data_IF_747607271188
#
_entry.id   IF_747607271188
#
_cell.length_a   1.000
_cell.length_b   1.000
_cell.length_c   1.000
_cell.angle_alpha   90.00
_cell.angle_beta   90.00
_cell.angle_gamma   90.00
#
_symmetry.space_group_name_H-M   'P 1'
#
loop_
_entity.id
_entity.type
_entity.pdbx_description
1 polymer ?
#
# COMPACT_ATOMS: atom_id res chain seq x y z
N UNK A 1 -19.96 12.09 34.72
CA UNK A 1 -19.28 11.50 33.75
C UNK A 1 -18.09 11.94 33.28
N UNK A 2 -17.08 11.29 33.03
CA UNK A 2 -15.47 11.87 32.90
C UNK A 2 -15.58 11.85 30.75
N UNK A 3 -15.40 12.84 29.94
CA UNK A 3 -16.01 13.15 28.68
C UNK A 3 -14.17 12.27 28.31
N UNK A 4 -14.62 11.12 28.08
CA UNK A 4 -12.71 10.43 27.14
C UNK A 4 -12.54 11.54 26.31
N UNK A 5 -11.42 11.72 26.61
CA UNK A 5 -10.70 12.81 25.20
C UNK A 5 -10.76 12.08 24.02
N UNK A 6 -11.08 12.75 22.94
CA UNK A 6 -11.01 12.04 21.63
C UNK A 6 -9.75 11.69 21.28
N UNK A 7 -7.98 12.09 21.70
CA UNK A 7 -7.24 11.78 21.97
C UNK A 7 -7.20 10.27 22.83
N UNK A 8 -7.86 9.50 23.08
CA UNK A 8 -7.68 8.44 23.72
C UNK A 8 -8.53 7.25 23.25
N UNK A 9 -9.44 7.72 22.20
CA UNK A 9 -10.44 7.29 21.03
C UNK A 9 -9.35 6.85 20.37
N UNK A 10 -8.70 7.89 19.71
CA UNK A 10 -7.56 7.76 18.57
C UNK A 10 -6.69 7.02 18.76
N UNK A 11 -5.90 6.96 20.18
CA UNK A 11 -4.97 6.12 20.31
C UNK A 11 -5.37 4.21 20.07
N UNK A 12 -6.79 4.33 20.98
CA UNK A 12 -7.13 2.94 21.51
C UNK A 12 -7.38 2.29 19.78
N UNK A 13 -8.16 3.54 19.11
CA UNK A 13 -8.51 2.87 17.40
C UNK A 13 -7.23 2.29 16.79
N UNK A 14 -5.89 3.46 17.17
CA UNK A 14 -4.73 2.85 16.58
C UNK A 14 -4.26 1.61 17.34
N UNK A 15 -4.66 1.52 18.38
CA UNK A 15 -3.72 0.07 19.19
C UNK A 15 -4.28 -1.10 18.47
N UNK A 16 -5.58 -0.95 17.92
CA UNK A 16 -6.28 -2.08 17.62
C UNK A 16 -6.19 -2.00 15.85
N UNK A 17 -6.05 -1.35 15.09
CA UNK A 17 -5.48 -1.68 13.60
C UNK A 17 -3.88 -1.97 13.66
N UNK A 18 -3.07 -2.01 14.81
CA UNK A 18 -1.69 -2.22 14.76
C UNK A 18 -1.96 -3.88 15.26
N UNK A 19 -2.75 -3.58 16.54
CA UNK A 19 -2.63 -5.82 16.84
C UNK A 19 -3.46 -6.55 15.22
N UNK A 20 -4.37 -5.79 14.92
CA UNK A 20 -5.02 -6.45 13.62
C UNK A 20 -4.35 -6.70 12.60
N UNK A 21 -3.09 -5.54 12.42
CA UNK A 21 -2.41 -5.54 11.19
C UNK A 21 -1.56 -7.20 11.48
N UNK A 22 -0.97 -7.28 12.11
CA UNK A 22 -0.35 -8.57 12.91
C UNK A 22 -0.89 -9.62 12.86
N UNK A 23 -2.55 -9.64 13.19
CA UNK A 23 -3.15 -10.71 13.03
C UNK A 23 -3.49 -11.51 12.02
N UNK A 24 -3.95 -10.06 11.27
CA UNK A 24 -4.70 -10.63 9.88
C UNK A 24 -3.30 -11.15 8.88
N UNK A 25 -1.83 -10.06 8.84
CA UNK A 25 -0.69 -10.60 8.22
C UNK A 25 -0.74 -12.02 7.96
N UNK A 26 -0.88 -12.60 9.71
CA UNK A 26 -0.33 -13.95 10.27
C UNK A 26 -1.20 -14.80 9.88
N UNK A 27 -2.64 -14.72 10.10
CA UNK A 27 -3.40 -15.60 10.31
C UNK A 27 -4.27 -15.74 8.71
N UNK A 28 -4.11 -14.58 8.31
CA UNK A 28 -5.02 -14.39 6.89
C UNK A 28 -6.34 -13.99 7.33
N UNK A 29 -7.43 -13.39 6.54
CA UNK A 29 -8.64 -12.96 7.50
C UNK A 29 -9.44 -14.20 7.47
N UNK A 30 -9.66 -15.13 7.40
CA UNK A 30 -10.38 -15.88 7.85
C UNK A 30 -9.75 -16.78 9.19
N UNK A 31 -8.14 -16.60 9.28
CA UNK A 31 -7.59 -17.17 10.31
C UNK A 31 -7.75 -16.60 11.32
N UNK A 32 -7.80 -14.67 11.23
CA UNK A 32 -7.67 -13.93 12.42
C UNK A 32 -9.30 -14.03 13.41
N UNK A 33 -9.39 -15.13 14.53
CA UNK A 33 -10.40 -15.14 14.85
C UNK A 33 -10.58 -14.06 16.01
N UNK A 34 -11.89 -14.01 16.93
CA UNK A 34 -12.18 -13.03 17.62
C UNK A 34 -10.91 -13.20 19.47
N UNK A 35 -10.37 -14.32 19.17
CA UNK A 35 -9.86 -14.70 20.14
C UNK A 35 -7.81 -14.59 19.84
N UNK A 36 -7.50 -14.47 19.03
CA UNK A 36 -6.57 -13.82 18.21
C UNK A 36 -6.38 -12.73 18.37
N UNK A 37 -7.47 -11.56 17.66
CA UNK A 37 -7.52 -10.38 17.80
C UNK A 37 -7.39 -9.76 19.34
N UNK A 38 -8.02 -10.61 20.40
CA UNK A 38 -7.97 -10.08 21.47
C UNK A 38 -6.30 -10.46 22.07
N UNK A 39 -5.78 -11.43 21.25
CA UNK A 39 -4.31 -11.97 22.27
C UNK A 39 -3.17 -10.41 21.46
N UNK A 40 -3.50 -10.43 20.39
CA UNK A 40 -2.28 -9.36 19.12
C UNK A 40 -3.21 -8.06 19.56
N UNK A 41 -4.24 -7.56 19.95
CA UNK A 41 -3.85 -6.23 20.20
C UNK A 41 -4.16 -5.94 21.86
N UNK A 42 -4.18 -6.92 22.20
CA UNK A 42 -4.09 -7.04 23.93
C UNK A 42 -5.38 -6.30 24.58
N UNK A 43 -6.23 -6.52 23.94
CA UNK A 43 -7.46 -5.77 24.27
C UNK A 43 -8.83 -7.13 24.75
N UNK A 44 -9.58 -6.75 25.17
CA UNK A 44 -11.21 -7.29 25.54
C UNK A 44 -11.65 -7.34 23.66
N UNK A 45 -12.88 -8.30 23.36
CA UNK A 45 -13.58 -8.22 22.00
C UNK A 45 -14.25 -6.75 22.38
N UNK A 46 -15.12 -6.82 23.91
CA UNK A 46 -15.66 -5.73 24.06
C UNK A 46 -15.33 -4.30 23.59
N UNK A 47 -14.16 -4.50 23.69
CA UNK A 47 -13.07 -3.31 23.44
C UNK A 47 -12.83 -2.98 22.24
N UNK A 48 -12.62 -4.03 21.90
CA UNK A 48 -12.09 -4.19 20.07
C UNK A 48 -13.72 -3.69 19.35
N UNK A 49 -14.51 -4.32 19.46
CA UNK A 49 -16.20 -3.94 18.94
C UNK A 49 -17.04 -2.78 19.28
N UNK A 50 -16.74 -1.97 20.16
CA UNK A 50 -16.89 -1.33 21.05
C UNK A 50 -16.58 -0.20 19.55
N UNK A 51 -15.08 -0.11 18.34
CA UNK A 51 -14.48 0.23 17.99
C UNK A 51 -15.09 0.27 16.17
N UNK A 52 -15.01 -1.06 16.13
CA UNK A 52 -15.38 -1.45 14.63
C UNK A 52 -16.78 -2.23 15.39
N UNK A 53 -17.66 -1.64 14.14
CA UNK A 53 -19.36 -3.03 14.21
C UNK A 53 -19.18 -4.60 13.97
N UNK A 54 -17.71 -5.37 13.60
CA UNK A 54 -17.86 -6.40 13.30
C UNK A 54 -16.10 -6.25 12.48
N UNK A 55 -15.50 -7.84 12.64
CA UNK A 55 -14.13 -7.96 11.80
C UNK A 55 -13.68 -7.58 10.28
N UNK A 56 -14.87 -7.17 9.65
CA UNK A 56 -15.08 -7.01 8.30
C UNK A 56 -15.23 -5.66 8.81
N UNK A 57 -15.64 -4.99 9.00
CA UNK A 57 -15.07 -3.38 9.20
C UNK A 57 -14.02 -2.52 9.85
N UNK A 58 -13.20 -3.74 11.12
CA UNK A 58 -11.54 -3.84 11.43
C UNK A 58 -10.82 -3.48 9.71
N UNK A 59 -11.39 -4.79 9.58
CA UNK A 59 -10.10 -4.93 8.20
C UNK A 59 -10.65 -4.00 6.94
N UNK A 60 -11.69 -3.65 6.40
CA UNK A 60 -11.99 -2.48 5.82
C UNK A 60 -10.87 -1.52 6.38
N UNK A 61 -10.97 -1.29 7.53
CA UNK A 61 -10.61 0.21 8.21
C UNK A 61 -8.94 0.04 8.44
N UNK A 62 -8.42 -0.96 8.53
CA UNK A 62 -6.95 -1.21 8.47
C UNK A 62 -6.36 -1.05 7.02
N UNK A 63 -7.48 -1.82 5.95
CA UNK A 63 -6.81 -1.69 4.41
C UNK A 63 -6.69 0.05 4.07
N UNK A 64 -7.88 0.53 4.85
CA UNK A 64 -7.35 1.87 4.28
C UNK A 64 -6.24 2.71 4.78
N UNK A 65 -6.13 2.59 6.64
CA UNK A 65 -4.89 2.99 7.09
C UNK A 65 -3.83 2.62 6.30
N UNK A 66 -4.26 1.38 5.99
CA UNK A 66 -2.61 1.16 5.13
C UNK A 66 -2.36 1.67 3.50
N UNK A 67 -3.89 1.98 3.10
CA UNK A 67 -3.56 2.40 1.75
C UNK A 67 -3.14 4.20 2.00
N UNK A 68 -3.86 5.02 2.96
CA UNK A 68 -3.62 6.26 3.30
C UNK A 68 -2.16 6.41 3.65
N UNK A 69 -1.65 5.41 4.54
CA UNK A 69 -0.20 5.72 5.09
C UNK A 69 0.93 5.82 3.15
N UNK A 70 0.49 4.31 2.78
CA UNK A 70 1.42 4.24 1.80
C UNK A 70 1.34 5.44 0.35
N UNK A 71 0.26 5.98 0.37
CA UNK A 71 -0.35 7.62 0.16
C UNK A 71 0.46 8.55 0.28
N UNK A 72 0.77 8.94 1.47
CA UNK A 72 1.34 9.99 2.17
C UNK A 72 2.83 9.37 1.52
N UNK A 73 4.09 8.44 1.88
CA UNK A 73 4.88 7.27 1.69
C UNK A 73 5.15 7.99 -0.23
N UNK A 74 4.26 7.34 -0.95
CA UNK A 74 4.23 7.83 -2.39
C UNK A 74 4.37 9.26 -2.24
N UNK A 75 3.87 10.14 -2.12
CA UNK A 75 4.02 11.66 -2.30
C UNK A 75 4.87 11.98 -1.75
N UNK A 76 5.72 11.77 -1.38
CA UNK A 76 7.31 12.15 -0.87
C UNK A 76 7.98 11.72 -1.27
N UNK A 77 8.28 10.54 -1.78
CA UNK A 77 9.19 9.20 -2.35
C UNK A 77 8.76 8.92 -3.89
N UNK A 78 7.93 9.02 -4.15
CA UNK A 78 7.26 8.24 -5.24
C UNK A 78 7.10 6.81 -5.03
N UNK A 79 6.75 6.40 -6.14
CA UNK A 79 6.35 4.84 -6.44
C UNK A 79 7.38 3.63 -6.64
N UNK A 80 8.30 4.50 -6.96
CA UNK A 80 9.90 3.91 -7.31
C UNK A 80 10.55 3.20 -5.79
N UNK A 81 10.54 4.92 -5.07
CA UNK A 81 11.18 4.46 -4.65
C UNK A 81 10.74 3.66 -3.52
N UNK A 82 9.81 3.01 -3.15
CA UNK A 82 8.51 2.85 -1.89
C UNK A 82 9.10 1.06 -2.73
N UNK A 83 9.01 0.77 -3.81
CA UNK A 83 9.69 -0.11 -4.49
C UNK A 83 10.66 -0.83 -4.16
N UNK A 84 11.54 0.04 -4.17
CA UNK A 84 13.00 -0.32 -3.60
C UNK A 84 13.06 -0.62 -2.31
N UNK A 85 12.53 0.36 -1.80
CA UNK A 85 12.20 0.19 0.15
C UNK A 85 11.89 -1.21 0.19
N UNK A 86 11.01 -1.86 -0.56
CA UNK A 86 10.40 -3.14 -0.29
C UNK A 86 11.14 -4.11 -0.94
N UNK A 87 11.95 -4.10 -1.51
CA UNK A 87 12.72 -4.93 -2.45
C UNK A 87 14.04 -4.83 -1.19
N UNK A 88 14.56 -3.59 -0.52
CA UNK A 88 15.88 -4.03 0.07
C UNK A 88 15.62 -4.54 1.09
N UNK A 89 13.74 -3.88 1.88
CA UNK A 89 14.19 -4.36 3.30
C UNK A 89 13.33 -6.02 3.62
N UNK A 90 13.14 -6.74 2.24
CA UNK A 90 12.50 -7.73 2.42
C UNK A 90 11.47 -8.51 3.14
N UNK A 91 11.78 -9.29 3.85
CA UNK A 91 10.84 -10.04 4.84
C UNK A 91 10.90 -9.45 6.33
N UNK A 92 11.34 -8.37 6.29
CA UNK A 92 11.99 -7.48 7.64
C UNK A 92 10.94 -6.27 7.52
N UNK A 93 10.77 -5.81 6.61
CA UNK A 93 9.88 -4.97 6.53
C UNK A 93 8.43 -5.56 7.19
N UNK A 94 7.41 -4.58 7.24
CA UNK A 94 6.25 -5.10 8.40
C UNK A 94 5.50 -6.41 7.24
N UNK A 95 5.91 -7.90 7.49
CA UNK A 95 5.27 -8.81 6.77
C UNK A 95 4.00 -8.35 6.79
N UNK A 96 3.00 -7.90 7.88
CA UNK A 96 1.92 -7.43 8.59
C UNK A 96 1.31 -6.21 7.07
N UNK A 97 2.29 -5.89 6.18
CA UNK A 97 1.54 -5.18 5.20
C UNK A 97 1.19 -5.80 3.80
N UNK A 98 2.31 -6.35 3.58
CA UNK A 98 2.25 -7.57 2.35
C UNK A 98 1.05 -8.73 2.90
N UNK A 99 0.96 -8.97 3.61
CA UNK A 99 -0.18 -9.81 3.93
C UNK A 99 -1.71 -9.69 3.63
N UNK A 100 -1.81 -8.13 4.76
CA UNK A 100 -2.79 -6.90 4.26
C UNK A 100 -3.46 -7.34 2.94
N UNK A 101 -2.13 -6.45 2.06
CA UNK A 101 -2.36 -6.42 1.19
C UNK A 101 -2.83 -7.50 -0.32
N UNK A 102 -2.34 -9.03 0.20
CA UNK A 102 -2.77 -9.98 -0.87
C UNK A 102 -3.70 -10.24 -0.02
N UNK A 103 -4.81 -10.31 1.01
CA UNK A 103 -5.49 -10.68 1.61
C UNK A 103 -7.29 -9.82 0.89
N UNK A 104 -6.41 -8.22 0.76
CA UNK A 104 -7.26 -7.63 0.11
C UNK A 104 -7.53 -7.84 -1.58
N UNK A 105 -6.68 -8.52 -1.90
CA UNK A 105 -6.18 -8.55 -3.36
C UNK A 105 -7.39 -9.99 -3.84
N UNK A 106 -7.18 -11.17 -2.70
CA UNK A 106 -8.05 -12.05 -2.94
C UNK A 106 -9.32 -11.65 -2.56
N UNK A 107 -9.27 -10.77 -1.47
CA UNK A 107 -11.13 -10.57 -1.56
C UNK A 107 -12.15 -9.60 -2.23
N UNK A 108 -11.15 -8.78 -3.09
CA UNK A 108 -11.24 -8.00 -4.41
C UNK A 108 -12.05 -8.98 -5.33
N UNK A 109 -11.54 -10.25 -5.56
CA UNK A 109 -11.75 -10.80 -6.55
C UNK A 109 -13.24 -11.64 -6.54
N UNK A 110 -13.06 -12.41 -4.98
CA UNK A 110 -14.27 -13.31 -4.97
C UNK A 110 -14.77 -12.95 -3.49
N UNK A 111 -15.07 -11.45 -3.47
CA UNK A 111 -16.30 -10.70 -2.37
C UNK A 111 -16.92 -9.92 -3.50
N UNK A 112 -17.50 -9.30 -4.11
CA UNK A 112 -18.43 -8.60 -4.70
C UNK A 112 -18.73 -7.30 -3.68
N UNK A 113 -19.17 -7.80 -2.39
CA UNK A 113 -19.91 -6.48 -1.39
C UNK A 113 -18.78 -5.81 -1.31
N UNK A 114 -17.28 -6.84 -0.70
CA UNK A 114 -16.24 -6.07 -0.80
C UNK A 114 -15.43 -5.27 -2.00
N UNK A 115 -15.70 -5.53 -2.91
CA UNK A 115 -15.75 -4.93 -3.79
C UNK A 115 -15.74 -3.55 -3.95
N UNK A 116 -17.52 -3.58 -3.75
CA UNK A 116 -17.99 -2.31 -3.60
C UNK A 116 -17.46 -1.16 -3.02
N UNK A 117 -17.35 -1.74 -1.72
CA UNK A 117 -17.31 -0.90 -0.43
C UNK A 117 -15.68 0.09 -0.26
N UNK A 118 -14.64 -1.05 -1.30
CA UNK A 118 -13.79 -0.87 -1.28
C UNK A 118 -13.29 0.06 -2.43
N UNK A 119 -13.77 -0.11 -3.59
CA UNK A 119 -13.55 1.27 -4.79
C UNK A 119 -14.04 2.69 -4.32
N UNK A 120 -14.83 3.02 -3.14
CA UNK A 120 -15.21 3.94 -2.90
C UNK A 120 -14.18 4.65 -1.93
N UNK A 121 -13.04 3.79 -1.58
CA UNK A 121 -12.59 4.53 -0.91
C UNK A 121 -10.77 3.96 -1.16
N UNK A 122 -10.46 3.35 -2.20
CA UNK A 122 -9.05 3.14 -2.57
C UNK A 122 -8.38 4.36 -3.90
N UNK A 123 -9.26 5.05 -4.11
CA UNK A 123 -8.06 5.77 -5.17
C UNK A 123 -7.18 6.67 -4.61
N UNK A 124 -6.78 6.84 -3.34
CA UNK A 124 -5.75 7.58 -2.69
C UNK A 124 -4.70 7.52 -2.71
N UNK A 125 -3.78 6.24 -2.98
CA UNK A 125 -2.52 5.78 -3.75
C UNK A 125 -2.54 6.55 -5.26
N UNK A 126 -3.68 6.14 -5.62
CA UNK A 126 -3.73 6.45 -7.66
C UNK A 126 -3.49 7.90 -7.28
N UNK A 127 -4.44 8.62 -6.75
CA UNK A 127 -4.19 10.02 -6.25
C UNK A 127 -2.97 10.69 -6.31
N UNK A 128 -2.23 10.25 -5.08
CA UNK A 128 -1.31 10.43 -4.78
C UNK A 128 0.12 10.15 -5.85
N UNK A 129 -0.17 9.16 -6.32
CA UNK A 129 1.12 8.65 -7.21
C UNK A 129 0.85 10.01 -8.50
N UNK A 130 -0.42 10.11 -9.11
CA UNK A 130 -0.53 11.01 -10.25
C UNK A 130 -0.72 12.51 -10.01
N UNK A 131 -0.82 12.96 -8.42
CA UNK A 131 -0.07 14.25 -8.17
C UNK A 131 0.80 14.25 -8.47
N UNK A 132 1.82 13.19 -7.68
CA UNK A 132 3.55 13.52 -7.46
C UNK A 132 4.07 13.79 -9.27
N UNK A 133 3.58 12.77 -10.23
CA UNK A 133 3.89 12.29 -11.30
C UNK A 133 3.36 13.83 -12.49
N UNK A 134 2.29 14.65 -11.57
CA UNK A 134 2.70 16.02 -12.22
C UNK A 134 3.43 16.74 -11.94
N UNK A 135 3.77 16.57 -10.86
CA UNK A 135 5.10 17.71 -10.15
C UNK A 135 6.37 17.31 -10.78
N UNK A 136 6.59 16.39 -11.37
CA UNK A 136 7.74 15.59 -11.90
C UNK A 136 7.61 16.05 -13.28
N UNK A 137 6.63 15.95 -13.89
CA UNK A 137 6.43 16.47 -15.27
C UNK A 137 6.61 17.99 -15.56
N UNK A 138 5.77 18.64 -14.01
CA UNK A 138 6.51 20.22 -14.53
C UNK A 138 7.54 20.70 -13.82
N UNK A 139 8.63 19.71 -13.37
CA UNK A 139 9.98 19.55 -12.73
C UNK A 139 10.73 19.38 -14.17
N UNK A 140 10.40 19.21 -15.22
CA UNK A 140 10.74 18.43 -16.12
C UNK A 140 11.85 17.24 -16.00
N UNK A 141 10.98 16.21 -15.21
CA UNK A 141 12.05 15.15 -14.56
C UNK A 141 11.38 14.26 -15.29
N UNK A 142 10.05 14.08 -15.84
CA UNK A 142 9.44 13.17 -16.43
C UNK A 142 9.31 13.43 -17.80
N UNK A 143 9.16 11.99 -18.74
CA UNK A 143 8.19 11.97 -19.84
C UNK A 143 7.22 12.84 -20.12
N UNK A 144 7.33 12.98 -21.24
CA UNK A 144 5.66 14.38 -21.46
C UNK A 144 4.62 14.06 -22.94
N UNK A 145 5.48 12.72 -23.48
CA UNK A 145 4.72 11.97 -24.41
C UNK A 145 4.03 10.87 -23.71
N UNK A 146 3.93 10.56 -22.69
CA UNK A 146 2.89 9.44 -22.68
C UNK A 146 1.86 10.42 -21.39
N UNK A 147 0.76 10.42 -21.52
CA UNK A 147 -0.29 10.53 -20.45
C UNK A 147 -0.17 9.99 -19.01
N UNK A 148 -0.10 11.07 -18.01
CA UNK A 148 0.21 10.76 -16.57
C UNK A 148 -0.39 9.42 -15.87
N UNK A 149 -1.92 9.52 -16.20
CA UNK A 149 -2.50 8.28 -15.87
C UNK A 149 -2.44 7.04 -16.88
N UNK A 150 -1.30 6.87 -17.62
CA UNK A 150 -0.95 6.03 -18.35
C UNK A 150 0.29 5.11 -17.36
N UNK A 151 0.94 6.39 -17.32
CA UNK A 151 2.46 6.25 -16.25
C UNK A 151 2.08 5.88 -14.85
N UNK A 152 0.69 6.10 -14.12
CA UNK A 152 0.15 5.95 -12.95
C UNK A 152 0.01 4.43 -13.03
N UNK A 153 -0.14 4.20 -14.13
CA UNK A 153 -1.03 2.75 -14.31
C UNK A 153 0.10 1.69 -14.30
N UNK A 154 0.96 1.79 -14.88
CA UNK A 154 1.83 1.43 -15.32
C UNK A 154 2.94 0.77 -14.24
N UNK A 155 3.24 2.00 -13.29
CA UNK A 155 3.66 1.95 -11.67
C UNK A 155 2.82 1.05 -11.10
N UNK A 156 1.68 1.07 -11.00
CA UNK A 156 0.59 0.41 -10.00
C UNK A 156 0.40 -1.12 -10.17
N UNK A 157 0.76 -1.01 -11.75
CA UNK A 157 0.58 -2.67 -12.33
C UNK A 157 2.22 -3.26 -11.62
N UNK A 158 3.38 -2.29 -11.28
CA UNK A 158 4.86 -2.73 -11.83
C UNK A 158 4.79 -3.21 -9.70
N UNK A 159 4.43 -2.37 -9.10
CA UNK A 159 4.28 -2.43 -7.60
C UNK A 159 2.92 -3.36 -7.52
N UNK A 160 2.07 -3.85 -7.89
CA UNK A 160 1.17 -5.30 -7.97
C UNK A 160 1.63 -6.99 -7.79
N UNK A 161 2.57 -6.12 -9.18
CA UNK A 161 3.64 -7.33 -9.49
C UNK A 161 4.96 -7.95 -8.68
N UNK A 162 5.46 -6.60 -8.18
CA UNK A 162 6.59 -7.04 -6.84
C UNK A 162 5.69 -7.52 -5.40
N UNK A 163 4.57 -6.39 -4.99
CA UNK A 163 4.23 -7.54 -4.14
C UNK A 163 3.78 -9.36 -4.20
N UNK A 164 3.11 -9.27 -5.44
CA UNK A 164 2.82 -10.43 -5.54
C UNK A 164 4.10 -11.09 -5.53
N UNK A 165 5.12 -10.92 -5.97
CA UNK A 165 6.17 -11.89 -6.43
C UNK A 165 7.10 -11.93 -4.62
N UNK A 166 6.87 -11.19 -4.25
CA UNK A 166 7.57 -11.59 -2.57
C UNK A 166 6.71 -11.66 -1.53
N UNK A 167 5.54 -11.75 -2.27
CA UNK A 167 4.75 -12.41 -0.75
C UNK A 167 4.69 -14.03 -1.40
N UNK A 168 4.81 -14.33 -2.52
CA UNK A 168 5.33 -15.84 -2.94
C UNK A 168 6.56 -16.09 -2.32
N UNK A 169 7.31 -15.76 -2.03
CA UNK A 169 8.45 -15.93 -1.52
C UNK A 169 9.87 -16.17 -2.72
N UNK A 170 9.56 -15.45 -4.16
CA UNK A 170 10.56 -15.62 -5.11
C UNK A 170 11.86 -15.20 -5.16
N UNK A 171 12.77 -15.62 -5.91
CA UNK A 171 13.95 -14.77 -6.10
C UNK A 171 14.12 -13.43 -6.42
N UNK A 172 14.77 -12.49 -5.60
CA UNK A 172 14.47 -10.97 -5.80
C UNK A 172 16.19 -10.50 -6.30
N UNK A 173 16.82 -11.43 -6.65
CA UNK A 173 18.13 -11.21 -7.07
C UNK A 173 18.43 -10.30 -8.55
N UNK A 174 17.33 -10.40 -9.21
CA UNK A 174 17.31 -9.30 -9.96
C UNK A 174 16.55 -8.23 -10.67
N UNK A 175 15.45 -8.06 -9.10
CA UNK A 175 14.55 -7.20 -9.36
C UNK A 175 14.89 -5.81 -8.85
N UNK A 176 16.10 -5.65 -8.78
CA UNK A 176 16.98 -4.26 -8.59
C UNK A 176 16.98 -3.94 -10.26
N UNK A 177 17.98 -4.34 -11.02
CA UNK A 177 17.64 -3.68 -12.40
C UNK A 177 16.47 -3.98 -13.30
N UNK A 178 15.43 -4.27 -13.08
CA UNK A 178 14.03 -4.07 -13.19
C UNK A 178 13.34 -3.35 -12.97
N UNK A 179 14.00 -2.71 -11.11
CA UNK A 179 13.09 -1.16 -11.00
C UNK A 179 13.78 -0.36 -11.86
N UNK A 180 15.44 -0.37 -12.18
CA UNK A 180 16.18 0.46 -12.84
C UNK A 180 15.53 0.88 -14.25
N UNK A 181 15.15 -0.52 -14.93
CA UNK A 181 14.52 0.01 -15.88
C UNK A 181 13.14 0.82 -16.40
N UNK A 182 12.28 0.10 -15.18
CA UNK A 182 10.79 0.99 -14.51
C UNK A 182 11.38 1.96 -14.44
N UNK A 183 12.44 2.94 -13.79
CA UNK A 183 12.90 4.02 -13.69
C UNK A 183 13.18 4.91 -14.47
N UNK A 184 14.04 4.10 -15.89
CA UNK A 184 14.06 4.78 -16.98
C UNK A 184 12.67 5.21 -17.61
N UNK A 185 11.76 4.17 -17.95
CA UNK A 185 10.81 3.75 -18.58
C UNK A 185 9.88 5.43 -18.33
N UNK A 186 10.00 6.11 -16.83
CA UNK A 186 8.94 6.68 -16.93
C UNK A 186 9.50 8.19 -16.65
N UNK A 187 11.33 8.51 -16.98
CA UNK A 187 12.05 9.89 -16.63
C UNK A 187 12.21 10.16 -18.13
N UNK A 188 12.29 11.17 -18.59
CA UNK A 188 12.67 12.01 -19.70
C UNK A 188 13.65 11.53 -19.94
N UNK A 189 13.46 11.69 -21.24
CA UNK A 189 14.67 10.70 -22.68
C UNK A 189 15.10 12.14 -22.35
N UNK A 190 16.85 12.35 -21.96
CA UNK A 190 17.49 13.49 -22.58
C UNK A 190 17.62 13.17 -23.89
N UNK A 191 17.23 14.07 -24.80
CA UNK A 191 18.24 13.84 -26.61
C UNK A 191 19.62 13.14 -26.49
N UNK A 192 19.43 12.09 -27.09
CA UNK A 192 21.21 12.12 -27.34
C UNK A 192 21.12 13.97 -28.11
N UNK A 193 22.39 14.44 -27.46
CA UNK A 193 22.58 14.98 -28.34
C UNK A 193 23.51 14.61 -29.56
N UNK A 194 23.25 14.66 -30.85
CA UNK A 194 23.34 14.31 -32.69
C UNK A 194 25.07 14.98 -31.91
N UNK A 195 25.43 14.10 -32.18
CA UNK A 195 27.65 14.31 -32.15
C UNK A 195 27.04 14.30 -33.73
N UNK A 196 27.19 15.42 -34.20
CA UNK A 196 27.44 16.46 -35.68
C UNK A 196 28.66 15.96 -35.52
N UNK A 197 29.03 14.71 -37.03
CA UNK A 197 30.36 14.31 -37.36
C UNK A 197 31.09 15.60 -37.97
N UNK A 198 32.23 16.38 -37.42
CA UNK A 198 32.91 17.23 -38.34
C UNK A 198 33.41 16.58 -39.50
#
# INVERSE_FOLDING_TARGET
>A
MPRVSQDHLDARRRQILDGARICFARHGYEGATVRRLEEATRLSRGAIFHHFRDKESLFLALAEDDAARMADVVAEQGLVQVMRDLLANGSEHPADWLGTRLEVSRRLRTDPEFRARWAERSEQLTTATRRRLRRQREAGNLRDDVDVHVLAAFLELVLEGLVSHLAMGLPADNLGPVLDLVEETVRRHRAREEITPA
#
